data_IF_277764563115
#
_entry.id   IF_277764563115
#
_cell.length_a   1.000
_cell.length_b   1.000
_cell.length_c   1.000
_cell.angle_alpha   90.00
_cell.angle_beta   90.00
_cell.angle_gamma   90.00
#
_symmetry.space_group_name_H-M   'P 1'
#
loop_
_entity.id
_entity.type
_entity.pdbx_description
1 polymer ?
#
# COMPACT_ATOMS: atom_id res chain seq x y z
N UNK A 1 12.84 -11.51 8.42
CA UNK A 1 12.47 -11.50 6.42
C UNK A 1 11.38 -10.43 5.97
N UNK A 2 12.55 -9.80 4.74
CA UNK A 2 11.55 -9.02 4.40
C UNK A 2 10.81 -8.90 2.92
N UNK A 3 9.41 -8.31 2.68
CA UNK A 3 8.87 -8.88 1.71
C UNK A 3 8.90 -7.25 0.90
N UNK A 4 9.43 -7.05 -0.34
CA UNK A 4 8.76 -5.79 -1.35
C UNK A 4 7.64 -6.20 -1.67
N UNK A 5 7.13 -4.80 -1.22
CA UNK A 5 5.47 -4.55 -2.50
C UNK A 5 5.57 -4.35 -3.52
N UNK A 6 4.52 -5.00 -4.15
CA UNK A 6 4.10 -4.92 -5.48
C UNK A 6 3.32 -3.31 -5.66
N UNK A 7 4.06 -2.64 -6.92
CA UNK A 7 4.02 -1.77 -7.23
C UNK A 7 3.24 -1.38 -8.42
N UNK A 8 1.91 -0.98 -8.38
CA UNK A 8 0.90 -0.84 -9.69
C UNK A 8 2.04 0.16 -10.74
N UNK A 9 2.20 -0.13 -11.99
CA UNK A 9 2.55 0.94 -12.73
C UNK A 9 1.87 1.72 -12.96
N UNK A 10 0.75 2.29 -13.01
CA UNK A 10 -0.37 3.71 -13.34
C UNK A 10 -0.51 4.10 -11.95
N UNK A 11 -0.30 3.41 -11.06
CA UNK A 11 -0.29 4.02 -9.49
C UNK A 11 1.25 5.33 -9.55
N UNK A 12 2.25 4.70 -9.98
CA UNK A 12 3.61 5.07 -9.93
C UNK A 12 3.34 6.58 -11.22
N UNK A 13 3.35 6.57 -12.34
CA UNK A 13 3.07 7.17 -13.06
C UNK A 13 2.34 8.37 -12.73
N UNK A 14 1.10 7.86 -12.22
CA UNK A 14 0.12 9.10 -11.55
C UNK A 14 0.82 9.89 -10.65
N UNK A 15 1.70 9.64 -9.77
CA UNK A 15 2.51 10.02 -8.80
C UNK A 15 3.17 11.14 -9.49
N UNK A 16 4.09 10.33 -9.93
CA UNK A 16 5.02 10.82 -11.03
C UNK A 16 4.57 12.48 -11.88
N UNK A 17 3.59 11.83 -12.12
CA UNK A 17 3.02 13.13 -12.95
C UNK A 17 2.41 14.31 -12.24
N UNK A 18 1.66 13.95 -10.88
CA UNK A 18 1.42 15.14 -9.48
C UNK A 18 2.39 16.02 -9.76
N UNK A 19 4.05 14.83 -9.17
CA UNK A 19 5.02 16.52 -8.73
C UNK A 19 5.25 17.11 -9.57
N UNK A 20 5.16 16.46 -11.42
CA UNK A 20 5.83 17.82 -12.13
C UNK A 20 4.35 19.29 -12.49
N UNK A 21 3.32 18.57 -12.15
CA UNK A 21 1.93 19.39 -12.28
C UNK A 21 2.21 20.45 -10.82
N UNK A 22 2.40 19.89 -9.58
CA UNK A 22 2.85 20.96 -8.59
C UNK A 22 4.10 21.71 -8.60
N UNK A 23 4.89 21.21 -8.99
CA UNK A 23 5.86 22.39 -9.62
C UNK A 23 5.86 23.37 -10.38
N UNK A 24 5.21 22.97 -11.75
CA UNK A 24 5.22 23.47 -12.71
C UNK A 24 4.32 24.93 -12.61
N UNK A 25 3.07 24.78 -11.74
CA UNK A 25 1.97 26.04 -11.31
C UNK A 25 2.67 26.63 -10.60
N UNK A 26 3.69 26.79 -9.80
CA UNK A 26 4.35 28.26 -9.24
C UNK A 26 4.78 28.85 -10.21
N UNK A 27 5.69 28.11 -11.05
CA UNK A 27 7.12 28.62 -12.40
C UNK A 27 5.73 29.36 -13.45
N UNK A 28 4.94 28.90 -13.77
CA UNK A 28 3.68 29.52 -14.73
C UNK A 28 3.38 30.53 -14.33
N UNK A 29 2.51 30.58 -12.88
CA UNK A 29 1.92 32.07 -12.65
C UNK A 29 3.14 33.18 -12.33
N UNK A 30 4.30 32.47 -12.27
CA UNK A 30 5.60 33.68 -12.14
C UNK A 30 5.84 33.99 -13.54
N UNK A 31 5.75 33.28 -14.34
CA UNK A 31 5.92 34.00 -15.65
C UNK A 31 5.00 35.05 -15.95
N UNK A 32 3.73 34.86 -15.92
CA UNK A 32 2.85 35.50 -16.36
C UNK A 32 2.62 36.84 -15.15
N UNK A 33 3.18 36.83 -14.58
CA UNK A 33 3.69 38.29 -13.42
C UNK A 33 2.15 38.56 -13.11
N UNK A 34 0.95 37.79 -13.00
CA UNK A 34 -0.28 37.86 -12.19
C UNK A 34 0.31 37.93 -10.61
N UNK A 35 0.06 38.63 -9.48
CA UNK A 35 -0.17 38.99 -8.45
C UNK A 35 -0.79 38.19 -7.91
N UNK A 36 -2.28 37.78 -8.32
CA UNK A 36 -3.26 37.29 -7.66
C UNK A 36 -2.89 35.70 -7.90
N UNK A 37 -2.43 35.79 -8.48
CA UNK A 37 -2.46 34.15 -9.22
C UNK A 37 -0.80 33.23 -8.73
N UNK A 38 -0.33 34.62 -8.81
CA UNK A 38 1.06 33.94 -7.87
C UNK A 38 1.10 33.63 -5.98
N UNK A 39 -0.01 34.78 -5.76
CA UNK A 39 -0.04 34.22 -4.23
C UNK A 39 -0.77 32.71 -3.68
N UNK A 40 -2.14 33.12 -5.03
CA UNK A 40 -2.97 31.48 -4.80
C UNK A 40 -1.79 29.81 -5.36
N UNK A 41 -1.07 30.57 -6.37
CA UNK A 41 -0.13 29.32 -6.90
C UNK A 41 0.57 28.90 -5.39
N UNK A 42 1.33 29.76 -5.04
CA UNK A 42 2.03 29.43 -3.66
C UNK A 42 1.42 28.71 -2.63
N UNK A 43 0.35 29.52 -2.12
CA UNK A 43 -0.58 29.02 -1.21
C UNK A 43 -0.93 27.35 -1.41
N UNK A 44 -1.45 27.22 -2.57
CA UNK A 44 -1.37 25.30 -3.42
C UNK A 44 -0.62 24.97 -3.20
N UNK A 45 1.01 25.13 -3.61
CA UNK A 45 2.50 24.68 -3.83
C UNK A 45 2.62 24.16 -2.25
N UNK A 46 2.34 25.30 -1.45
CA UNK A 46 3.22 24.80 -0.11
C UNK A 46 1.95 23.72 0.88
N UNK A 47 1.01 23.84 0.84
CA UNK A 47 -0.17 22.86 0.99
C UNK A 47 -0.15 21.19 0.66
N UNK A 48 0.05 21.02 -0.74
CA UNK A 48 0.78 20.09 -1.52
C UNK A 48 1.88 19.39 -1.23
N UNK A 49 3.03 20.33 -1.63
CA UNK A 49 4.03 19.70 -1.38
C UNK A 49 4.72 18.93 -0.37
N UNK A 50 4.20 19.00 1.15
CA UNK A 50 4.26 18.16 1.80
C UNK A 50 3.52 16.74 1.65
N UNK A 51 1.78 17.04 0.98
CA UNK A 51 1.71 15.26 0.90
C UNK A 51 2.36 14.85 -0.15
N UNK A 52 2.50 15.65 -1.38
CA UNK A 52 3.29 14.34 -2.32
C UNK A 52 4.54 14.14 -1.85
N UNK A 53 5.63 14.83 -0.88
CA UNK A 53 6.97 14.31 -0.19
C UNK A 53 6.19 13.00 0.88
N UNK A 54 5.87 13.01 1.46
CA UNK A 54 5.12 12.00 2.11
C UNK A 54 4.75 10.75 1.10
N UNK A 55 4.15 11.14 0.32
CA UNK A 55 3.82 10.13 -0.58
C UNK A 55 5.01 9.49 -1.34
N UNK A 56 5.68 10.21 -1.64
CA UNK A 56 7.46 9.65 -2.37
C UNK A 56 7.90 9.02 -1.68
N UNK A 57 8.11 9.75 -0.23
CA UNK A 57 8.47 8.33 0.59
C UNK A 57 7.96 7.11 1.21
N UNK A 58 6.46 7.35 0.86
CA UNK A 58 5.98 5.89 1.60
C UNK A 58 5.70 5.21 0.30
N UNK A 59 6.17 5.68 -0.97
CA UNK A 59 6.36 5.06 -2.12
C UNK A 59 7.74 4.14 -2.36
N UNK A 60 8.59 4.62 -1.58
CA UNK A 60 10.17 4.04 -1.14
C UNK A 60 10.28 3.00 0.35
N UNK A 61 9.66 3.38 0.71
CA UNK A 61 9.57 2.90 2.36
C UNK A 61 8.40 2.22 2.36
N UNK A 62 7.80 1.54 1.73
CA UNK A 62 6.63 0.38 1.97
C UNK A 62 7.50 -1.07 1.73
N UNK A 63 6.93 -2.41 3.09
CA UNK A 63 7.66 -2.95 2.88
C UNK A 63 6.81 -4.06 3.93
N UNK A 64 6.91 -5.40 3.93
CA UNK A 64 6.07 -6.13 4.60
C UNK A 64 7.82 -6.91 5.25
N UNK A 65 7.12 -7.03 6.61
CA UNK A 65 8.45 -8.17 7.34
C UNK A 65 8.06 -8.92 8.31
N UNK A 66 8.54 -10.56 8.11
CA UNK A 66 8.27 -11.40 9.31
C UNK A 66 9.14 -11.47 10.24
N UNK A 67 8.68 -11.14 11.31
CA UNK A 67 9.45 -10.84 12.40
C UNK A 67 9.83 -12.77 13.35
N UNK A 68 10.34 -12.61 14.26
CA UNK A 68 10.33 -13.58 14.96
C UNK A 68 8.84 -14.11 15.51
N UNK A 69 8.29 -12.98 15.72
CA UNK A 69 7.05 -12.81 17.11
C UNK A 69 5.65 -12.40 16.06
N UNK A 70 6.17 -11.30 15.31
CA UNK A 70 4.79 -10.73 15.02
C UNK A 70 5.24 -10.40 12.86
N UNK A 71 3.71 -10.22 12.57
CA UNK A 71 3.91 -9.99 11.21
C UNK A 71 3.93 -7.93 11.01
N UNK A 72 4.77 -7.33 10.59
CA UNK A 72 5.18 -5.68 10.34
C UNK A 72 4.79 -5.51 9.53
N UNK A 73 3.69 -4.61 8.49
CA UNK A 73 3.68 -3.98 7.73
C UNK A 73 4.03 -2.63 7.54
N UNK A 74 4.74 -1.99 6.86
CA UNK A 74 5.39 -0.82 6.78
C UNK A 74 4.88 0.23 5.61
N UNK A 75 4.33 1.25 5.56
CA UNK A 75 3.63 2.37 4.70
C UNK A 75 4.51 3.39 4.72
N UNK A 76 5.13 3.60 4.52
CA UNK A 76 5.74 5.39 4.29
C UNK A 76 5.94 5.29 6.08
N UNK A 77 5.65 6.31 6.75
CA UNK A 77 5.19 6.28 8.62
C UNK A 77 4.51 5.56 9.13
N UNK A 78 3.43 5.20 8.28
CA UNK A 78 2.41 4.26 8.79
C UNK A 78 3.05 3.04 9.02
N UNK A 79 2.94 1.97 10.46
CA UNK A 79 3.47 0.60 10.45
C UNK A 79 2.49 0.02 11.61
N UNK A 80 2.17 -1.14 10.86
CA UNK A 80 1.40 -1.47 11.73
C UNK A 80 1.73 -3.28 11.71
N UNK A 81 1.66 -3.36 13.10
CA UNK A 81 2.12 -4.64 13.78
C UNK A 81 0.91 -5.49 14.22
N UNK A 82 1.44 -6.75 13.43
CA UNK A 82 0.05 -7.91 14.20
C UNK A 82 0.75 -8.86 14.68
N UNK A 83 0.69 -9.14 16.04
CA UNK A 83 1.00 -10.81 16.45
C UNK A 83 0.86 -12.01 15.94
N UNK A 84 1.51 -12.85 15.81
CA UNK A 84 1.24 -14.21 14.78
C UNK A 84 -0.33 -14.85 15.71
N UNK A 85 0.06 -14.99 17.04
CA UNK A 85 -0.94 -15.55 17.76
C UNK A 85 -2.62 -14.77 17.97
N UNK A 86 -2.32 -13.55 17.38
CA UNK A 86 -3.96 -12.63 16.95
C UNK A 86 -4.46 -13.40 15.36
N UNK A 87 -3.33 -13.56 14.24
CA UNK A 87 -3.97 -13.70 12.45
C UNK A 87 -4.51 -15.15 12.83
N UNK A 88 -6.01 -14.32 12.32
CA UNK A 88 -6.71 -15.52 12.41
C UNK A 88 -6.97 -16.13 10.53
N UNK A 89 -6.62 -15.25 9.72
CA UNK A 89 -6.88 -15.52 8.61
C UNK A 89 -6.12 -14.56 7.57
N UNK A 90 -5.22 -15.55 6.60
CA UNK A 90 -4.53 -14.68 5.69
C UNK A 90 -5.31 -14.69 4.05
N UNK A 91 -5.83 -13.69 3.53
CA UNK A 91 -6.31 -14.08 2.57
C UNK A 91 -5.96 -12.07 1.31
N UNK A 92 -6.84 -12.69 0.28
CA UNK A 92 -6.89 -11.16 -0.72
C UNK A 92 -8.55 -10.62 -0.89
N UNK A 93 -8.26 -9.61 -0.86
CA UNK A 93 -9.35 -8.39 -1.66
C UNK A 93 -9.22 -7.63 -2.75
N UNK A 94 -10.16 -7.22 -3.52
CA UNK A 94 -10.36 -6.53 -4.60
C UNK A 94 -10.78 -5.15 -4.07
N UNK A 95 -11.03 -4.81 -3.13
CA UNK A 95 -11.52 -3.35 -1.90
C UNK A 95 -10.58 -2.69 -2.00
N UNK A 96 -10.42 -1.66 -3.21
CA UNK A 96 -8.99 -0.91 -3.05
C UNK A 96 -9.73 0.60 -2.20
N UNK A 97 -10.50 1.04 -1.36
CA UNK A 97 -10.73 1.87 -0.82
C UNK A 97 -10.73 2.31 0.53
N UNK A 98 -10.16 0.97 1.69
CA UNK A 98 -10.37 1.06 2.87
C UNK A 98 -9.19 1.40 3.50
N UNK A 99 -7.78 1.70 2.91
CA UNK A 99 -6.78 1.79 2.98
C UNK A 99 -5.53 2.03 1.81
N UNK A 100 -4.59 3.15 2.00
CA UNK A 100 -3.52 3.45 1.03
C UNK A 100 -2.43 2.36 1.09
N UNK A 101 -2.60 2.30 0.14
CA UNK A 101 -1.57 0.89 -0.48
C UNK A 101 -1.14 1.49 -2.38
N UNK A 102 -0.28 0.46 -2.55
CA UNK A 102 0.38 0.38 -4.18
C UNK A 102 -0.06 -0.54 -5.28
N UNK A 103 -1.54 -1.22 -4.82
CA UNK A 103 -1.69 -1.93 -5.64
C UNK A 103 -3.64 -1.43 -5.57
N UNK A 104 -4.45 -2.19 -6.18
CA UNK A 104 -6.03 -2.03 -6.17
C UNK A 104 -5.29 -3.25 -5.48
N UNK A 105 -5.11 -4.65 -6.10
CA UNK A 105 -5.79 -6.12 -5.07
C UNK A 105 -4.72 -5.81 -3.65
N UNK A 106 -5.40 -6.20 -2.56
CA UNK A 106 -5.03 -5.85 -1.24
C UNK A 106 -4.96 -7.26 -0.58
N UNK A 107 -3.63 -7.39 0.07
CA UNK A 107 -3.04 -7.98 1.52
C UNK A 107 -4.33 -8.17 2.19
N UNK A 108 -4.95 -9.13 2.93
CA UNK A 108 -6.19 -9.14 3.69
C UNK A 108 -5.37 -9.84 4.71
N UNK A 109 -5.19 -9.42 6.16
CA UNK A 109 -5.53 -10.49 7.19
C UNK A 109 -6.24 -9.63 8.06
N UNK A 110 -6.42 -10.77 8.31
CA UNK A 110 -7.74 -11.28 9.82
C UNK A 110 -7.25 -11.54 11.27
N UNK A 111 -7.57 -10.68 11.81
CA UNK A 111 -6.85 -10.59 14.01
C UNK A 111 -8.02 -10.18 14.07
N UNK A 112 -7.32 -10.52 15.68
CA UNK A 112 -8.32 -10.28 16.82
C UNK A 112 -8.70 -9.19 17.57
N UNK A 113 -7.46 -8.14 17.15
CA UNK A 113 -7.89 -7.08 17.63
C UNK A 113 -8.78 -5.90 17.00
N UNK A 114 -8.45 -5.93 15.39
CA UNK A 114 -9.10 -4.51 15.15
C UNK A 114 -10.05 -5.50 13.62
N UNK A 115 -10.09 -6.54 13.84
CA UNK A 115 -10.80 -7.35 12.99
C UNK A 115 -10.13 -7.92 11.63
N UNK A 116 -9.82 -6.62 10.75
CA UNK A 116 -8.77 -7.05 9.61
C UNK A 116 -7.90 -5.74 9.33
N UNK A 117 -6.76 -5.82 8.48
CA UNK A 117 -5.95 -5.05 7.63
C UNK A 117 -6.23 -5.23 6.27
N UNK A 118 -6.46 -3.99 5.76
CA UNK A 118 -5.92 -4.04 4.04
C UNK A 118 -4.70 -3.66 3.70
N UNK A 119 -3.71 -4.25 3.33
CA UNK A 119 -2.49 -4.20 2.73
C UNK A 119 -2.08 -3.89 1.52
N UNK A 120 -1.19 -3.63 0.94
CA UNK A 120 -0.47 -3.48 -0.16
C UNK A 120 -0.25 -4.64 -0.17
N UNK A 121 0.19 -5.71 -2.11
CA UNK A 121 0.34 -6.76 -1.95
C UNK A 121 1.93 -7.10 -1.80
N UNK A 122 2.50 -8.26 -1.58
CA UNK A 122 3.63 -8.67 -1.27
C UNK A 122 3.88 -9.11 -3.33
N UNK A 123 5.23 -8.56 -3.59
CA UNK A 123 5.89 -9.00 -4.58
C UNK A 123 6.05 -10.28 -5.13
N UNK A 124 6.37 -11.02 -4.04
CA UNK A 124 6.62 -12.32 -4.18
C UNK A 124 5.34 -12.86 -3.16
N UNK A 125 4.54 -13.09 -3.68
CA UNK A 125 2.81 -13.41 -3.19
C UNK A 125 3.17 -15.37 -2.74
N UNK A 126 3.92 -15.84 -2.98
CA UNK A 126 3.52 -17.65 -2.97
C UNK A 126 4.72 -17.70 -1.83
N UNK A 127 5.77 -16.76 -1.83
CA UNK A 127 6.84 -17.18 -1.08
C UNK A 127 6.50 -16.35 0.76
N UNK A 128 5.21 -15.58 0.65
CA UNK A 128 5.12 -15.03 1.49
C UNK A 128 4.15 -15.42 2.23
N UNK A 129 3.17 -16.38 1.25
CA UNK A 129 2.18 -17.26 1.96
C UNK A 129 2.84 -18.60 2.92
N UNK A 130 3.89 -19.13 2.25
CA UNK A 130 4.28 -20.41 2.68
C UNK A 130 4.90 -19.86 3.83
N UNK A 131 5.81 -18.59 4.25
CA UNK A 131 6.51 -17.96 5.39
C UNK A 131 5.74 -17.84 6.04
N UNK A 132 4.47 -17.05 5.89
CA UNK A 132 3.82 -16.71 7.00
C UNK A 132 2.91 -18.20 7.72
N UNK A 133 2.58 -18.73 6.75
CA UNK A 133 1.65 -19.82 7.38
C UNK A 133 2.91 -20.87 8.40
N UNK A 134 4.24 -21.07 8.23
CA UNK A 134 5.54 -21.49 9.03
C UNK A 134 5.19 -20.70 10.29
N UNK A 135 4.60 -19.40 10.63
CA UNK A 135 4.73 -19.06 11.80
C UNK A 135 3.79 -18.49 12.61
N UNK A 136 2.15 -19.27 11.45
CA UNK A 136 0.95 -19.33 12.17
C UNK A 136 0.17 -20.22 11.76
N UNK A 137 0.62 -21.42 12.18
CA UNK A 137 0.59 -22.78 11.51
C UNK A 137 -1.19 -23.11 11.71
N UNK A 138 -1.63 -22.37 12.80
CA UNK A 138 -3.33 -22.34 13.29
C UNK A 138 -3.94 -21.58 12.16
N UNK A 139 -3.36 -20.18 11.56
CA UNK A 139 -4.08 -19.11 10.89
C UNK A 139 -4.81 -20.09 9.17
N UNK A 140 -5.65 -19.85 9.05
CA UNK A 140 -6.25 -20.22 7.85
C UNK A 140 -5.73 -19.24 6.39
N UNK A 141 -4.94 -20.07 5.60
CA UNK A 141 -4.47 -19.16 4.21
C UNK A 141 -5.46 -19.78 3.33
N UNK A 142 -5.32 -18.69 2.56
CA UNK A 142 -5.82 -18.58 1.52
C UNK A 142 -5.58 -18.45 0.54
N UNK A 143 -5.24 -19.31 -0.66
CA UNK A 143 -3.93 -18.86 -2.20
C UNK A 143 -4.85 -18.96 -3.15
N UNK A 144 -5.53 -18.06 -3.99
CA UNK A 144 -5.94 -17.71 -5.03
C UNK A 144 -5.95 -18.78 -6.16
N UNK A 145 -4.96 -19.33 -6.23
CA UNK A 145 -4.84 -20.68 -7.21
C UNK A 145 -5.70 -21.95 -6.59
N UNK A 146 -5.99 -21.96 -5.57
CA UNK A 146 -7.00 -22.93 -4.83
C UNK A 146 -8.55 -22.72 -4.50
N UNK A 147 -8.47 -21.02 -4.88
CA UNK A 147 -9.96 -20.29 -5.15
C UNK A 147 -10.69 -20.62 -6.56
N UNK A 148 -9.86 -20.42 -7.79
CA UNK A 148 -10.23 -20.81 -8.66
C UNK A 148 -10.39 -22.23 -9.43
N UNK A 149 -9.74 -23.12 -8.44
CA UNK A 149 -10.05 -24.55 -9.15
C UNK A 149 -11.39 -24.85 -8.54
N UNK A 150 -11.42 -24.41 -7.42
CA UNK A 150 -13.10 -25.12 -6.52
C UNK A 150 -14.12 -24.48 -7.34
N UNK A 151 -13.73 -23.10 -7.86
CA UNK A 151 -15.21 -22.82 -8.97
C UNK A 151 -15.44 -23.47 -10.03
N UNK A 152 -13.74 -23.97 -10.41
CA UNK A 152 -14.04 -24.58 -11.85
C UNK A 152 -14.55 -26.35 -12.20
N UNK A 153 -15.05 -26.89 -10.77
CA UNK A 153 -15.19 -27.79 -10.85
C UNK A 153 -17.13 -28.25 -10.59
N UNK A 154 -17.47 -27.12 -9.83
CA UNK A 154 -18.93 -26.84 -9.91
C UNK A 154 -19.78 -25.91 -10.87
N UNK A 155 -19.59 -26.90 -12.03
CA UNK A 155 -20.12 -26.50 -13.50
C UNK A 155 -20.47 -27.74 -14.40
#
# INVERSE_FOLDING_TARGET
MKFKVKKNPLLVVLILSLILIIISVPIISFIEADRTGNIISLVVFVFLLPILIVLVWALFNTYHELTETEFKSKFGFITILIPYSEIRTVNFSNNPVSSPAWTFKRLKIEYKKYGFALLSLPKDEEIFLQEIKKRCPNATIINRQKAEVIFNYDL
#
